data_IF_992909273404
#
_entry.id   IF_992909273404
#
_cell.length_a   1.000
_cell.length_b   1.000
_cell.length_c   1.000
_cell.angle_alpha   90.00
_cell.angle_beta   90.00
_cell.angle_gamma   90.00
#
_symmetry.space_group_name_H-M   'P 1'
#
loop_
_entity.id
_entity.type
_entity.pdbx_description
1 polymer ?
#
# COMPACT_ATOMS: atom_id res chain seq x y z
N UNK A 1 -6.49 -12.34 0.37
CA UNK A 1 -5.45 -11.87 -0.99
C UNK A 1 -5.77 -10.97 -1.42
N UNK A 2 -5.31 -9.99 -2.40
CA UNK A 2 -5.51 -9.43 -2.96
C UNK A 2 -4.96 -8.91 -4.85
N UNK A 3 -5.60 -9.42 -5.62
CA UNK A 3 -4.94 -9.53 -6.97
C UNK A 3 -4.67 -7.78 -7.33
N UNK A 4 -3.41 -7.51 -7.72
CA UNK A 4 -3.01 -5.97 -9.02
C UNK A 4 -2.57 -6.41 -10.00
N UNK A 5 -3.00 -5.17 -10.83
CA UNK A 5 -2.98 -5.04 -12.25
C UNK A 5 -3.00 -3.50 -12.32
N UNK A 6 -2.45 -3.77 -13.74
CA UNK A 6 -3.36 -1.88 -14.28
C UNK A 6 -3.89 -1.23 -14.11
N UNK A 7 -4.95 -2.10 -14.01
CA UNK A 7 -6.71 -1.58 -13.71
C UNK A 7 -6.80 -1.63 -11.67
N UNK A 8 -5.96 -2.45 -11.16
CA UNK A 8 -6.75 -2.69 -10.33
C UNK A 8 -5.08 -2.47 -9.07
N UNK A 9 -5.44 -1.73 -8.51
CA UNK A 9 -4.40 -1.09 -7.64
C UNK A 9 -5.57 -0.84 -5.77
N UNK A 10 -4.18 -1.04 -5.19
CA UNK A 10 -4.46 0.00 -3.53
C UNK A 10 -4.30 1.32 -3.70
N UNK A 11 -5.66 2.05 -3.82
CA UNK A 11 -5.31 3.73 -3.70
C UNK A 11 -5.10 3.50 -2.00
N UNK A 12 -4.44 5.32 -1.97
CA UNK A 12 -4.47 5.47 -0.12
C UNK A 12 -5.30 5.21 0.64
N UNK A 13 -5.08 4.15 1.14
CA UNK A 13 -5.68 3.81 2.35
C UNK A 13 -4.87 3.88 3.81
N UNK A 14 -5.68 4.24 4.99
CA UNK A 14 -4.68 4.11 6.41
C UNK A 14 -5.56 3.22 7.05
N UNK A 15 -4.61 1.68 7.28
CA UNK A 15 -5.40 0.67 8.75
C UNK A 15 -5.77 1.51 9.88
N UNK A 16 -6.51 0.66 10.60
CA UNK A 16 -6.75 0.91 12.17
C UNK A 16 -6.14 0.48 12.85
N UNK A 17 -5.27 -0.79 12.38
CA UNK A 17 -3.92 -1.57 13.31
C UNK A 17 -2.71 -1.53 12.36
N UNK A 18 -1.51 -2.00 12.60
CA UNK A 18 -0.53 -2.92 11.95
C UNK A 18 -0.73 -3.63 11.31
N UNK A 19 -0.46 -3.56 9.92
CA UNK A 19 -0.64 -4.81 9.11
C UNK A 19 1.15 -5.04 8.42
N UNK A 20 0.87 -6.55 7.93
CA UNK A 20 1.71 -6.33 6.88
C UNK A 20 0.94 -6.74 5.68
N UNK A 21 2.29 -6.98 4.51
CA UNK A 21 1.69 -6.94 3.46
C UNK A 21 2.86 -8.01 2.78
N UNK A 22 2.73 -9.08 2.12
CA UNK A 22 3.55 -9.84 1.81
C UNK A 22 3.01 -10.07 0.19
N UNK A 23 3.92 -10.15 -0.70
CA UNK A 23 3.66 -10.66 -2.07
C UNK A 23 4.20 -12.13 -2.16
N UNK A 24 2.92 -13.03 -2.73
CA UNK A 24 3.09 -13.56 -3.05
C UNK A 24 3.45 -14.35 -4.55
N UNK A 25 3.10 -13.84 -5.36
CA UNK A 25 3.53 -14.25 -6.32
C UNK A 25 3.51 -12.91 -7.45
N UNK A 26 4.25 -12.95 -8.96
CA UNK A 26 3.82 -12.56 -9.86
C UNK A 26 4.89 -11.19 -10.15
N UNK A 27 4.68 -10.03 -10.69
CA UNK A 27 5.47 -8.68 -11.66
C UNK A 27 5.87 -7.98 -9.82
N UNK A 28 6.99 -7.18 -9.52
CA UNK A 28 7.88 -6.55 -8.54
C UNK A 28 6.56 -5.19 -8.13
N UNK A 29 6.22 -5.11 -7.06
CA UNK A 29 5.48 -4.78 -6.23
C UNK A 29 5.74 -3.01 -5.95
N UNK A 30 5.34 -2.29 -5.95
CA UNK A 30 5.58 -0.70 -5.41
C UNK A 30 4.31 -0.52 -4.07
N UNK A 31 4.99 -0.30 -3.01
CA UNK A 31 4.61 -0.08 -1.89
C UNK A 31 4.81 1.62 -1.21
N UNK A 32 3.99 2.22 -1.30
CA UNK A 32 3.71 4.15 -1.05
C UNK A 32 3.77 4.14 0.34
N UNK A 33 4.22 4.86 1.17
CA UNK A 33 3.90 4.83 2.70
C UNK A 33 4.18 6.56 2.67
N UNK A 34 3.04 7.04 3.47
CA UNK A 34 2.94 8.60 3.79
C UNK A 34 2.97 8.48 5.67
N UNK A 35 4.03 8.09 6.47
CA UNK A 35 3.72 8.10 7.71
C UNK A 35 2.86 9.26 8.31
N UNK A 36 3.16 10.11 7.87
CA UNK A 36 1.94 11.89 8.39
C UNK A 36 0.94 12.53 7.55
N UNK A 37 0.63 11.59 6.61
CA UNK A 37 -0.33 12.51 5.79
C UNK A 37 0.62 13.52 4.66
N UNK A 38 1.68 13.88 4.89
CA UNK A 38 2.25 15.25 4.13
C UNK A 38 3.47 14.49 3.39
N UNK A 39 4.51 13.78 3.98
CA UNK A 39 6.13 12.90 3.27
C UNK A 39 5.23 11.73 2.88
N UNK A 40 5.84 10.97 1.69
CA UNK A 40 5.80 10.04 1.60
C UNK A 40 7.10 9.46 0.62
N UNK A 41 7.20 8.22 0.81
CA UNK A 41 8.35 7.19 0.41
C UNK A 41 8.01 6.06 -0.48
N UNK A 42 8.64 5.46 -1.60
CA UNK A 42 8.45 4.13 -1.74
C UNK A 42 9.21 3.14 -1.83
N UNK A 43 8.84 2.01 -1.71
CA UNK A 43 9.93 1.26 -2.10
C UNK A 43 9.55 0.18 -2.56
N UNK A 44 10.36 -0.52 -3.80
CA UNK A 44 10.21 -1.98 -4.35
C UNK A 44 9.87 -3.23 -3.67
N UNK A 45 9.25 -4.21 -3.70
CA UNK A 45 8.86 -5.24 -3.19
C UNK A 45 8.98 -6.24 -4.17
N UNK A 46 9.83 -7.46 -4.09
CA UNK A 46 9.80 -8.59 -4.79
C UNK A 46 8.53 -9.90 -3.78
N UNK A 47 8.70 -10.76 -4.96
CA UNK A 47 8.26 -12.35 -4.19
C UNK A 47 8.91 -12.49 -2.93
N UNK A 48 8.04 -13.31 -2.17
CA UNK A 48 8.25 -13.51 -0.69
C UNK A 48 9.00 -12.45 -0.16
N UNK A 49 9.11 -11.40 -0.28
CA UNK A 49 9.24 -10.13 0.49
C UNK A 49 8.07 -9.52 1.48
N UNK A 50 8.45 -9.34 2.37
CA UNK A 50 7.46 -8.71 3.25
C UNK A 50 7.06 -7.90 4.08
N UNK A 51 6.89 -6.56 4.23
CA UNK A 51 6.79 -5.46 5.00
C UNK A 51 5.45 -5.08 5.66
N UNK A 52 6.10 -4.30 6.82
CA UNK A 52 4.60 -3.86 7.87
C UNK A 52 4.40 -2.46 7.36
N UNK A 53 3.04 -1.91 7.55
CA UNK A 53 2.42 -0.58 7.26
C UNK A 53 1.91 -0.62 8.81
N UNK A 54 2.59 0.42 9.70
CA UNK A 54 1.69 0.97 10.85
C UNK A 54 0.74 1.05 10.78
N UNK A 55 0.26 1.67 12.01
CA UNK A 55 -1.26 1.78 12.06
C UNK A 55 -1.69 3.39 11.79
N UNK A 56 -2.47 4.01 11.90
CA UNK A 56 -2.69 5.52 11.13
C UNK A 56 -1.72 5.91 10.12
N UNK A 57 -0.72 5.33 9.16
CA UNK A 57 -0.15 5.48 8.61
C UNK A 57 -0.91 5.15 7.18
N UNK A 58 -1.17 6.23 5.92
CA UNK A 58 -1.21 6.16 4.62
C UNK A 58 -0.43 5.05 3.62
N UNK A 59 -1.08 4.41 3.10
CA UNK A 59 -0.48 3.66 1.74
C UNK A 59 -0.98 3.19 0.73
N UNK A 60 -0.52 2.86 -0.69
CA UNK A 60 -0.98 2.89 -1.59
C UNK A 60 -0.11 1.52 -1.92
N UNK A 61 -0.39 0.19 -3.36
CA UNK A 61 0.31 -1.03 -3.41
C UNK A 61 -0.36 -1.27 -4.84
N UNK A 62 0.46 -0.99 -5.58
CA UNK A 62 0.82 -0.52 -7.22
C UNK A 62 1.57 -2.00 -7.77
N UNK A 63 1.23 -2.64 -8.41
CA UNK A 63 2.06 -3.41 -9.56
C UNK A 63 2.97 -2.77 -10.85
N UNK A 64 4.23 -2.95 -10.88
CA UNK A 64 4.67 -2.68 -12.03
C UNK A 64 5.02 -3.07 -13.37
N UNK A 65 3.87 -4.62 -13.52
CA UNK A 65 4.05 -4.99 -14.42
C UNK A 65 2.66 -5.85 -14.88
N UNK A 66 1.90 -7.08 -15.38
CA UNK A 66 0.94 -7.19 -15.71
C UNK A 66 0.08 -7.57 -14.45
N UNK A 67 0.76 -8.39 -13.46
CA UNK A 67 0.02 -8.88 -12.45
C UNK A 67 0.63 -9.18 -11.20
N UNK A 68 0.10 -8.94 -10.15
CA UNK A 68 0.91 -9.23 -8.87
C UNK A 68 -0.45 -9.48 -7.82
N UNK A 69 0.26 -10.66 -7.12
CA UNK A 69 -0.62 -10.89 -5.92
C UNK A 69 -0.19 -11.05 -4.47
N UNK A 70 -0.70 -10.08 -4.01
CA UNK A 70 -0.48 -9.59 -2.38
C UNK A 70 -1.56 -10.30 -1.16
N UNK A 71 -0.67 -10.05 -0.09
CA UNK A 71 -1.48 -11.05 1.16
C UNK A 71 -1.18 -9.72 1.82
N UNK A 72 -2.33 -9.32 2.66
CA UNK A 72 -2.27 -8.47 3.78
C UNK A 72 -3.26 -9.33 4.74
N UNK A 73 -2.08 -9.04 6.30
CA UNK A 73 -2.75 -9.47 7.26
C UNK A 73 -2.64 -8.71 8.33
N UNK A 74 -3.75 -8.20 9.48
CA UNK A 74 -4.96 -9.26 9.55
C UNK A 74 -5.78 -8.85 8.31
N UNK A 75 -6.42 -10.21 7.66
CA UNK A 75 -7.31 -9.57 6.60
C UNK A 75 -8.65 -9.33 7.27
N UNK A 76 -8.85 -8.73 8.29
CA UNK A 76 -9.93 -8.75 9.30
C UNK A 76 -10.20 -6.84 9.72
N UNK A 77 -9.63 -5.97 9.04
CA UNK A 77 -9.15 -5.06 9.38
C UNK A 77 -10.16 -3.74 8.55
N UNK A 78 -10.19 -3.01 9.63
CA UNK A 78 -10.98 -1.40 8.75
C UNK A 78 -10.05 -0.44 8.29
N UNK A 79 -10.30 0.18 7.47
CA UNK A 79 -9.48 0.92 6.59
C UNK A 79 -10.00 2.25 6.08
N UNK A 80 -9.77 3.77 6.80
CA UNK A 80 -9.89 4.62 6.16
C UNK A 80 -9.38 4.77 4.60
N UNK A 81 -10.62 5.06 3.45
CA UNK A 81 -10.15 5.15 2.33
C UNK A 81 -10.11 6.80 1.90
N UNK A 82 -8.86 7.35 1.11
CA UNK A 82 -9.01 8.41 0.96
C UNK A 82 -10.00 9.01 -0.58
N UNK A 83 -10.19 10.40 -0.48
CA UNK A 83 -11.03 10.86 -1.10
C UNK A 83 -10.31 10.47 -2.88
N UNK A 84 -10.92 10.31 -3.43
CA UNK A 84 -10.14 9.98 -5.19
C UNK A 84 -8.67 11.06 -5.46
N UNK A 85 -9.31 12.35 -5.05
CA UNK A 85 -7.80 12.95 -5.15
C UNK A 85 -7.23 13.29 -3.98
N UNK A 86 -7.05 12.84 -2.93
CA UNK A 86 -6.53 13.00 -1.80
C UNK A 86 -4.57 12.23 -2.54
N UNK A 87 -3.82 13.04 -2.14
CA UNK A 87 -2.06 12.28 -1.68
C UNK A 87 -1.58 13.02 -0.68
N UNK A 88 -0.41 12.82 -0.26
CA UNK A 88 -0.02 13.49 1.08
C UNK A 88 0.48 14.80 0.50
N UNK A 89 0.57 15.84 0.83
CA UNK A 89 0.22 17.28 0.64
C UNK A 89 1.44 17.87 1.70
N UNK A 90 3.00 18.55 0.66
CA UNK A 90 3.80 19.26 1.81
C UNK A 90 3.40 20.33 2.64
N UNK A 91 3.98 20.86 3.56
CA UNK A 91 3.35 21.95 4.21
C UNK A 91 4.07 22.59 3.06
N UNK A 92 2.66 23.67 3.18
CA UNK A 92 3.16 25.17 2.95
C UNK A 92 4.41 25.99 3.42
N UNK A 93 5.15 25.88 1.97
CA UNK A 93 6.71 26.55 2.82
C UNK A 93 6.46 27.94 3.07
#
# INVERSE_FOLDING_TARGET
>A
MVRLSIDEYISWRMPEKDISIRILSGDIVVLTISPNGIDAYAQYLNVAEEKEVKAHQWFTIETMGYESRVQIHPSDIGYKIADENWKPMPLKA
#
